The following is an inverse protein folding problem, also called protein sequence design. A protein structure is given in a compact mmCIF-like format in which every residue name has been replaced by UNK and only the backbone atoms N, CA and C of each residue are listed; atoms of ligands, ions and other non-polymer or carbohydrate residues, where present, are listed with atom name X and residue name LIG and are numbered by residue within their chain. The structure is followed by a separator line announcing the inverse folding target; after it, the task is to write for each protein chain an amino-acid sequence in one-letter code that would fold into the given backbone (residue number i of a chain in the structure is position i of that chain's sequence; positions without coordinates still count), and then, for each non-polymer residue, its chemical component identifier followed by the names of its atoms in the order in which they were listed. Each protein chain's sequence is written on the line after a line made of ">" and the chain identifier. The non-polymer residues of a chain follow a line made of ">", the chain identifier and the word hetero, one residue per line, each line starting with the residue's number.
data_IF_626624294551
#
_entry.id   IF_626624294551
#
_cell.length_a   1.000
_cell.length_b   1.000
_cell.length_c   1.000
_cell.angle_alpha   90.00
_cell.angle_beta   90.00
_cell.angle_gamma   90.00
#
_symmetry.space_group_name_H-M   'P 1'
#
loop_
_entity.id
_entity.type
_entity.pdbx_description
1 polymer ?
#
# COMPACT_ATOMS: atom_id res chain seq x y z
N UNK A 1 -54.65 47.49 52.60
CA UNK A 1 -54.86 46.73 52.09
C UNK A 1 -54.26 46.09 50.38
N UNK A 2 -53.04 46.69 50.12
CA UNK A 2 -52.68 46.13 48.62
C UNK A 2 -52.07 44.52 48.56
N UNK A 3 -52.32 43.95 47.25
CA UNK A 3 -51.73 42.59 47.41
C UNK A 3 -50.68 42.58 46.59
N UNK A 4 -49.44 42.51 46.92
CA UNK A 4 -48.22 41.92 45.57
C UNK A 4 -48.58 41.04 45.05
N UNK A 5 -48.44 41.70 43.80
CA UNK A 5 -48.87 40.16 43.09
C UNK A 5 -47.27 39.89 42.11
N UNK A 6 -47.05 38.19 42.58
CA UNK A 6 -45.72 37.76 42.07
C UNK A 6 -45.92 37.67 40.45
N UNK A 7 -44.66 37.98 39.64
CA UNK A 7 -44.39 37.53 38.33
C UNK A 7 -44.25 35.89 38.07
N UNK A 8 -44.57 35.57 36.75
CA UNK A 8 -44.39 34.54 37.07
C UNK A 8 -43.03 33.98 36.25
N UNK A 9 -42.65 32.69 36.79
CA UNK A 9 -41.31 32.21 36.62
C UNK A 9 -41.36 31.96 35.29
N UNK A 10 -40.13 32.37 34.48
CA UNK A 10 -39.79 32.00 33.05
C UNK A 10 -39.18 30.93 33.06
N UNK A 11 -39.95 29.97 32.62
CA UNK A 11 -38.66 28.57 32.07
C UNK A 11 -38.32 28.44 31.24
N UNK A 12 -36.88 28.91 31.57
CA UNK A 12 -35.48 28.62 29.52
C UNK A 12 -35.55 27.28 29.78
N UNK A 13 -35.63 26.94 28.85
CA UNK A 13 -35.55 25.50 28.00
C UNK A 13 -34.33 25.77 27.68
N UNK A 14 -33.40 24.66 27.78
CA UNK A 14 -32.01 24.73 27.45
C UNK A 14 -32.19 24.18 25.32
N UNK A 15 -31.31 24.46 24.94
CA UNK A 15 -31.19 24.49 23.58
C UNK A 15 -30.83 22.75 23.25
N UNK A 16 -32.01 22.00 22.45
CA UNK A 16 -31.69 20.95 22.61
C UNK A 16 -30.13 20.52 21.47
N UNK A 17 -29.59 19.87 22.34
CA UNK A 17 -27.87 19.21 21.52
C UNK A 17 -28.28 18.65 20.13
N UNK A 18 -28.19 19.35 19.39
CA UNK A 18 -27.44 18.74 18.12
C UNK A 18 -26.60 18.01 17.90
N UNK A 19 -27.60 16.36 17.58
CA UNK A 19 -26.68 15.25 17.28
C UNK A 19 -25.88 15.32 16.33
N UNK A 20 -24.61 16.09 16.77
CA UNK A 20 -23.19 16.08 16.04
C UNK A 20 -23.59 14.50 15.30
N UNK A 21 -23.16 14.20 13.99
CA UNK A 21 -23.03 13.00 13.06
C UNK A 21 -22.13 12.38 13.87
N UNK A 22 -22.12 10.89 14.04
CA UNK A 22 -21.26 10.46 14.42
C UNK A 22 -20.99 9.43 13.27
N UNK A 23 -19.04 9.75 13.00
CA UNK A 23 -18.51 8.64 11.73
C UNK A 23 -18.35 7.24 12.13
N UNK A 24 -18.36 6.16 12.01
CA UNK A 24 -18.49 5.07 12.53
C UNK A 24 -16.46 4.24 11.24
N UNK A 25 -15.36 4.08 12.51
CA UNK A 25 -14.22 3.67 12.05
C UNK A 25 -14.49 2.17 11.24
N UNK A 26 -13.92 2.49 9.84
CA UNK A 26 -13.64 1.58 8.96
C UNK A 26 -13.20 0.12 9.67
N UNK A 27 -12.13 0.05 9.92
CA UNK A 27 -11.18 -1.05 10.72
C UNK A 27 -12.26 -1.18 11.87
N UNK A 28 -12.79 -1.13 12.91
CA UNK A 28 -13.10 -1.35 14.22
C UNK A 28 -14.48 -1.19 14.65
N UNK A 29 -14.86 -0.82 13.56
CA UNK A 29 -16.77 0.00 13.62
C UNK A 29 -16.96 1.24 14.78
N UNK A 30 -15.69 1.27 15.84
CA UNK A 30 -16.02 2.79 16.97
C UNK A 30 -16.67 3.73 16.35
N UNK A 31 -17.69 4.50 16.97
CA UNK A 31 -17.84 5.71 17.01
C UNK A 31 -16.68 6.55 17.05
N UNK A 32 -16.93 8.04 15.94
CA UNK A 32 -15.52 8.27 16.39
C UNK A 32 -16.13 9.68 15.87
N UNK A 33 -16.07 10.85 17.07
CA UNK A 33 -16.09 12.43 16.74
C UNK A 33 -16.19 12.64 15.09
N UNK A 34 -16.84 13.24 14.29
CA UNK A 34 -16.69 13.73 12.54
C UNK A 34 -16.13 15.08 13.13
N UNK A 35 -15.74 15.45 13.95
CA UNK A 35 -14.78 16.35 13.77
C UNK A 35 -13.34 16.33 14.36
N UNK A 36 -12.65 16.24 13.00
CA UNK A 36 -10.87 15.95 13.29
C UNK A 36 -9.76 14.93 13.84
N UNK A 37 -10.69 13.81 13.84
CA UNK A 37 -9.85 12.65 14.19
C UNK A 37 -9.25 11.77 13.11
N UNK A 38 -8.14 12.16 13.57
CA UNK A 38 -7.24 11.67 11.97
C UNK A 38 -6.70 10.09 12.49
N UNK A 39 -7.22 9.76 13.77
CA UNK A 39 -6.86 8.48 13.84
C UNK A 39 -8.01 7.63 15.31
N UNK A 40 -7.76 6.61 14.55
CA UNK A 40 -9.38 5.46 15.87
C UNK A 40 -9.07 5.40 17.35
N UNK A 41 -9.48 6.35 18.30
CA UNK A 41 -9.11 6.10 19.31
C UNK A 41 -9.24 4.62 20.35
N UNK A 42 -10.19 4.21 19.51
CA UNK A 42 -9.86 2.58 19.45
C UNK A 42 -8.88 1.35 19.36
N UNK A 43 -8.71 1.60 17.66
CA UNK A 43 -7.79 0.89 17.20
C UNK A 43 -5.95 1.32 17.28
N UNK A 44 -6.67 2.46 17.01
CA UNK A 44 -5.05 3.57 16.24
C UNK A 44 -4.62 3.62 15.17
N UNK A 45 -5.97 3.33 14.17
CA UNK A 45 -5.88 3.23 12.67
C UNK A 45 -5.96 3.98 12.31
N UNK A 46 -6.00 4.58 10.92
CA UNK A 46 -6.02 6.30 10.58
C UNK A 46 -7.67 6.21 10.03
N UNK A 47 -8.64 6.59 10.49
CA UNK A 47 -9.77 6.94 9.60
C UNK A 47 -9.73 7.38 8.77
N UNK A 48 -8.35 8.28 7.68
CA UNK A 48 -8.68 8.77 6.58
C UNK A 48 -7.17 8.24 5.84
N UNK A 49 -7.34 7.01 5.44
CA UNK A 49 -6.90 7.03 4.04
C UNK A 49 -8.48 7.88 3.09
N UNK A 50 -8.65 8.71 3.10
CA UNK A 50 -9.58 9.18 1.91
C UNK A 50 -8.24 9.03 0.35
N UNK A 51 -8.63 7.76 -0.18
CA UNK A 51 -8.00 7.92 -1.04
C UNK A 51 -7.41 8.40 -1.83
N UNK A 52 -5.86 9.37 -2.28
CA UNK A 52 -5.44 10.03 -3.24
C UNK A 52 -7.12 10.07 -4.26
N UNK A 53 -7.38 9.19 -4.77
CA UNK A 53 -8.66 8.79 -6.09
C UNK A 53 -9.94 10.16 -4.85
N UNK A 54 -10.41 10.03 -4.03
CA UNK A 54 -11.04 10.94 -3.02
C UNK A 54 -10.63 12.32 -3.42
N UNK A 55 -9.74 13.00 -3.33
CA UNK A 55 -9.25 14.06 -3.48
C UNK A 55 -9.27 14.36 -4.51
N UNK A 56 -8.54 13.36 -6.01
CA UNK A 56 -8.63 13.96 -7.12
C UNK A 56 -10.13 13.58 -7.67
N UNK A 57 -11.08 13.29 -7.39
CA UNK A 57 -12.50 13.36 -7.73
C UNK A 57 -13.15 14.57 -7.12
N UNK A 58 -12.38 15.21 -5.85
CA UNK A 58 -12.73 16.48 -5.84
C UNK A 58 -12.19 17.46 -6.22
N UNK A 59 -10.98 17.59 -6.72
CA UNK A 59 -10.15 18.37 -7.64
C UNK A 59 -10.74 18.15 -9.05
N UNK A 60 -11.37 17.50 -9.45
CA UNK A 60 -11.74 16.65 -10.70
C UNK A 60 -13.34 17.13 -10.87
N UNK A 61 -14.46 17.57 -10.02
CA UNK A 61 -15.35 17.71 -9.80
C UNK A 61 -15.38 19.48 -9.84
N UNK A 62 -14.57 19.97 -9.69
CA UNK A 62 -14.60 21.54 -9.41
C UNK A 62 -14.68 22.46 -11.42
N UNK A 63 -15.59 22.58 -12.06
CA UNK A 63 -15.59 22.84 -13.24
C UNK A 63 -15.23 24.14 -13.70
N UNK A 64 -14.07 24.76 -12.51
CA UNK A 64 -13.12 25.95 -13.05
C UNK A 64 -12.13 25.34 -13.15
N UNK A 65 -11.11 24.21 -11.74
CA UNK A 65 -10.34 23.42 -12.62
C UNK A 65 -10.24 22.85 -13.88
N UNK A 66 -11.47 22.29 -14.12
CA UNK A 66 -11.62 21.35 -15.47
C UNK A 66 -11.23 22.35 -16.76
N UNK A 67 -11.60 23.98 -16.35
CA UNK A 67 -11.21 24.70 -17.46
C UNK A 67 -10.05 25.44 -17.56
N UNK A 68 -9.46 25.66 -16.13
CA UNK A 68 -7.87 25.68 -16.40
C UNK A 68 -7.09 24.74 -17.05
N UNK A 69 -7.40 23.84 -16.64
CA UNK A 69 -6.40 22.19 -17.32
C UNK A 69 -6.97 22.02 -18.70
N UNK A 70 -7.95 22.18 -19.14
CA UNK A 70 -8.25 22.16 -20.53
C UNK A 70 -7.08 23.37 -21.17
N UNK A 71 -7.89 24.65 -21.09
CA UNK A 71 -6.57 26.05 -21.55
C UNK A 71 -5.21 25.70 -21.01
N UNK A 72 -4.76 25.40 -20.53
CA UNK A 72 -2.82 24.99 -20.42
C UNK A 72 -2.45 23.85 -21.55
N UNK A 73 -4.07 22.67 -21.71
CA UNK A 73 -3.64 21.74 -22.81
C UNK A 73 -3.82 22.26 -24.04
N UNK A 74 -4.69 23.11 -24.36
CA UNK A 74 -4.57 24.15 -25.87
C UNK A 74 -3.43 24.67 -26.21
N UNK A 75 -3.03 25.37 -24.85
CA UNK A 75 -1.50 26.44 -25.04
C UNK A 75 -0.52 25.11 -25.37
N UNK A 76 -0.69 23.84 -24.79
CA UNK A 76 0.86 23.00 -24.59
C UNK A 76 1.00 22.54 -26.76
N UNK A 77 -0.39 22.06 -26.85
CA UNK A 77 -0.39 21.68 -28.07
C UNK A 77 -0.67 22.94 -29.28
N UNK A 78 -0.63 24.06 -28.80
CA UNK A 78 -0.30 25.08 -29.61
C UNK A 78 0.87 25.35 -30.06
N UNK A 79 1.81 25.13 -28.41
CA UNK A 79 3.30 25.64 -28.94
C UNK A 79 3.86 24.36 -29.59
N UNK A 80 3.49 22.72 -29.46
CA UNK A 80 3.87 21.79 -29.97
C UNK A 80 3.99 22.00 -31.83
N UNK A 81 3.01 22.67 -32.22
CA UNK A 81 2.74 23.17 -33.63
C UNK A 81 3.31 23.64 -34.15
N UNK A 82 3.29 25.28 -33.03
CA UNK A 82 4.70 26.08 -33.38
C UNK A 82 5.96 26.09 -33.80
N UNK A 83 6.11 24.61 -32.34
CA UNK A 83 8.05 24.42 -33.19
C UNK A 83 8.50 23.39 -33.50
N UNK A 84 7.84 23.03 -34.40
CA UNK A 84 7.39 22.06 -35.59
C UNK A 84 7.97 22.47 -36.70
N UNK A 85 7.68 23.99 -37.02
CA UNK A 85 7.76 24.56 -38.34
C UNK A 85 9.15 25.24 -38.78
N UNK A 86 10.48 25.34 -37.75
CA UNK A 86 11.14 26.31 -37.74
C UNK A 86 12.51 25.50 -37.70
N UNK A 87 12.42 23.71 -38.25
CA UNK A 87 13.54 23.10 -38.69
C UNK A 87 13.94 22.86 -40.21
N UNK A 88 14.47 23.50 -40.64
CA UNK A 88 14.75 23.68 -42.47
C UNK A 88 15.44 24.86 -42.76
N UNK A 89 17.01 25.39 -42.28
CA UNK A 89 17.80 25.72 -42.87
C UNK A 89 19.23 25.03 -43.28
N UNK A 90 19.04 25.00 -45.09
CA UNK A 90 20.11 24.80 -45.80
C UNK A 90 21.31 24.13 -44.87
N UNK A 91 22.21 23.70 -44.68
CA UNK A 91 23.44 23.85 -44.89
C UNK A 91 23.95 23.93 -46.13
N UNK A 92 24.80 24.78 -46.27
CA UNK A 92 25.46 25.27 -47.55
C UNK A 92 27.08 24.48 -47.74
N UNK A 93 27.49 23.77 -48.30
CA UNK A 93 28.69 22.84 -48.61
C UNK A 93 29.50 23.52 -48.66
N UNK A 94 30.54 23.03 -48.08
CA UNK A 94 32.03 23.78 -48.31
C UNK A 94 33.16 23.44 -49.19
N UNK A 95 33.90 24.08 -50.04
CA UNK A 95 34.56 24.14 -51.13
C UNK A 95 35.46 22.63 -51.00
N UNK A 96 35.75 22.45 -52.40
CA UNK A 96 36.82 21.19 -52.71
C UNK A 96 38.31 21.87 -52.03
N UNK A 97 39.01 21.20 -51.69
CA UNK A 97 40.74 20.88 -52.38
C UNK A 97 41.13 19.64 -52.39
N UNK A 98 42.32 19.66 -53.08
CA UNK A 98 42.88 18.54 -54.32
C UNK A 98 43.34 16.81 -53.61
N UNK A 99 43.44 16.50 -54.30
CA UNK A 99 44.51 14.84 -54.96
C UNK A 99 45.24 14.54 -53.77
N UNK A 100 45.29 13.14 -53.56
CA UNK A 100 46.21 12.31 -53.29
C UNK A 100 45.76 10.77 -53.89
N UNK A 101 46.26 10.01 -55.05
CA UNK A 101 46.29 8.96 -55.56
C UNK A 101 46.48 7.65 -54.80
N UNK A 102 45.29 6.88 -54.65
CA UNK A 102 46.64 5.54 -55.13
C UNK A 102 45.38 4.20 -55.47
N UNK A 103 45.92 3.70 -56.42
CA UNK A 103 45.19 2.64 -57.42
C UNK A 103 45.44 1.49 -57.20
N UNK A 104 44.20 0.23 -57.50
CA UNK A 104 44.60 -0.69 -57.87
C UNK A 104 43.46 -1.38 -56.74
N UNK A 105 42.35 -2.04 -57.17
CA UNK A 105 41.79 -2.74 -58.94
C UNK A 105 41.69 -4.34 -58.36
N UNK A 106 40.66 -4.67 -59.11
CA UNK A 106 40.16 -5.97 -59.46
C UNK A 106 38.76 -5.99 -58.57
N UNK A 107 37.74 -7.12 -59.01
CA UNK A 107 36.97 -6.91 -59.77
C UNK A 107 35.61 -7.67 -59.02
N UNK A 108 34.44 -7.13 -59.75
CA UNK A 108 33.00 -8.05 -59.20
C UNK A 108 33.21 -9.56 -59.14
N UNK A 109 31.80 -9.50 -58.16
CA UNK A 109 30.77 -10.49 -58.99
C UNK A 109 29.31 -10.75 -58.72
N UNK A 110 28.19 -9.88 -59.63
CA UNK A 110 27.06 -10.58 -59.30
C UNK A 110 26.31 -11.56 -58.94
N UNK A 111 25.14 -11.03 -58.61
CA UNK A 111 23.77 -11.77 -58.14
C UNK A 111 23.52 -10.78 -56.61
N UNK A 112 21.94 -10.78 -56.41
CA UNK A 112 20.86 -11.39 -56.91
C UNK A 112 19.48 -10.59 -57.03
N UNK A 113 18.74 -10.92 -57.66
CA UNK A 113 17.40 -9.97 -57.76
C UNK A 113 16.59 -11.15 -56.43
N UNK A 114 15.91 -10.34 -56.06
CA UNK A 114 14.68 -10.99 -54.74
C UNK A 114 13.51 -10.86 -55.28
N UNK A 115 13.26 -11.93 -56.05
CA UNK A 115 11.46 -12.08 -56.64
C UNK A 115 10.65 -11.99 -55.04
N UNK A 116 9.51 -11.29 -54.81
CA UNK A 116 9.15 -11.17 -53.74
C UNK A 116 7.91 -12.11 -54.07
N UNK A 117 7.89 -13.27 -53.46
CA UNK A 117 6.70 -14.00 -53.23
C UNK A 117 5.65 -13.55 -52.24
N UNK A 118 4.30 -13.21 -53.06
CA UNK A 118 3.22 -12.74 -52.68
C UNK A 118 2.59 -14.40 -52.31
N UNK A 119 2.01 -14.13 -50.54
CA UNK A 119 1.37 -15.15 -50.10
C UNK A 119 -0.15 -14.82 -50.47
N UNK A 120 -1.04 -15.98 -50.88
CA UNK A 120 -2.45 -15.44 -50.76
C UNK A 120 -2.91 -15.94 -49.10
N UNK A 121 -3.81 -14.71 -49.35
CA UNK A 121 -5.11 -14.82 -47.88
C UNK A 121 -6.12 -16.38 -48.03
N UNK A 122 -6.07 -16.56 -46.57
CA UNK A 122 -6.63 -17.66 -46.93
C UNK A 122 -8.17 -17.28 -46.52
N UNK A 123 -9.13 -17.79 -47.61
CA UNK A 123 -10.95 -17.15 -47.47
C UNK A 123 -11.59 -18.38 -46.14
N UNK A 124 -12.16 -17.15 -45.65
CA UNK A 124 -12.82 -17.42 -44.72
C UNK A 124 -14.07 -18.63 -44.86
N UNK A 125 -14.77 -19.57 -44.62
CA UNK A 125 -15.77 -20.05 -44.91
C UNK A 125 -16.87 -19.89 -43.68
N UNK A 126 -18.50 -19.14 -44.78
CA UNK A 126 -19.03 -19.26 -43.74
C UNK A 126 -20.16 -20.09 -43.29
N UNK A 127 -19.96 -20.53 -41.83
CA UNK A 127 -20.62 -21.33 -40.99
C UNK A 127 -22.39 -21.03 -40.89
N UNK A 128 -23.44 -21.24 -41.54
CA UNK A 128 -24.28 -20.74 -41.44
C UNK A 128 -24.72 -21.08 -39.93
N UNK A 129 -25.12 -20.42 -38.99
CA UNK A 129 -25.94 -20.53 -37.71
C UNK A 129 -27.47 -20.80 -37.34
N UNK A 130 -28.14 -22.21 -37.49
CA UNK A 130 -29.91 -22.39 -37.34
C UNK A 130 -29.59 -21.68 -35.94
N UNK A 131 -31.08 -21.03 -36.40
CA UNK A 131 -31.75 -20.53 -35.16
C UNK A 131 -32.97 -21.56 -34.07
N UNK A 132 -32.90 -21.47 -33.19
CA UNK A 132 -34.25 -22.57 -32.87
C UNK A 132 -35.49 -21.28 -32.21
N UNK A 133 -36.52 -21.43 -33.15
CA UNK A 133 -37.66 -20.60 -33.15
C UNK A 133 -38.38 -20.49 -31.36
N UNK A 134 -38.93 -19.04 -30.93
CA UNK A 134 -39.54 -18.75 -30.27
C UNK A 134 -40.75 -19.93 -29.81
N UNK A 135 -40.70 -20.06 -28.53
CA UNK A 135 -41.98 -20.55 -27.95
C UNK A 135 -42.68 -19.12 -26.75
N UNK A 136 -43.46 -18.19 -26.76
CA UNK A 136 -44.09 -17.68 -26.16
C UNK A 136 -45.03 -18.47 -25.08
N UNK A 137 -44.95 -18.05 -23.66
CA UNK A 137 -46.86 -18.65 -22.96
C UNK A 137 -46.23 -17.38 -21.59
N UNK A 138 -47.05 -17.13 -21.60
CA UNK A 138 -47.77 -15.28 -20.95
C UNK A 138 -48.56 -16.49 -19.90
N UNK A 139 -48.19 -16.03 -18.93
CA UNK A 139 -49.50 -16.30 -17.99
C UNK A 139 -48.45 -15.17 -15.88
N UNK A 140 -48.93 -14.40 -15.47
CA UNK A 140 -49.28 -13.94 -14.59
C UNK A 140 -50.32 -14.40 -13.54
N UNK A 141 -49.99 -14.08 -12.23
CA UNK A 141 -50.16 -15.07 -10.94
C UNK A 141 -51.18 -15.37 -9.88
N UNK A 142 -51.03 -16.44 -9.17
CA UNK A 142 -52.31 -17.19 -8.66
C UNK A 142 -51.49 -17.11 -7.18
N UNK A 143 -52.20 -16.11 -6.00
CA UNK A 143 -51.69 -16.20 -5.02
C UNK A 143 -51.90 -17.96 -3.53
N UNK A 144 -51.63 -17.92 -2.90
CA UNK A 144 -51.35 -18.78 -1.58
C UNK A 144 -51.36 -20.22 -2.37
N UNK A 145 -50.30 -20.45 -1.38
CA UNK A 145 -50.07 -22.01 -0.99
C UNK A 145 -48.74 -21.80 -0.30
N UNK A 146 -49.03 -22.19 1.14
CA UNK A 146 -48.05 -22.85 2.28
C UNK A 146 -47.57 -24.15 1.54
N UNK A 147 -46.17 -24.25 1.73
CA UNK A 147 -45.81 -25.48 1.43
C UNK A 147 -44.89 -26.19 2.71
N UNK A 148 -45.83 -26.80 3.64
CA UNK A 148 -44.62 -27.79 4.46
C UNK A 148 -43.81 -29.13 4.21
N UNK A 149 -42.68 -29.22 4.89
CA UNK A 149 -41.90 -29.54 4.39
C UNK A 149 -41.56 -31.35 4.53
N UNK A 150 -42.22 -32.03 3.78
CA UNK A 150 -41.82 -33.49 4.36
C UNK A 150 -41.13 -34.19 3.18
N UNK A 151 -40.22 -35.35 3.60
CA UNK A 151 -39.33 -36.00 2.67
C UNK A 151 -40.43 -37.00 1.51
N UNK A 152 -40.14 -36.78 0.17
CA UNK A 152 -39.93 -38.10 -0.65
C UNK A 152 -38.76 -38.32 -1.62
N UNK A 153 -37.75 -38.87 -1.48
CA UNK A 153 -36.75 -39.04 -2.16
C UNK A 153 -37.65 -39.91 -3.39
N UNK A 154 -37.32 -39.74 -4.92
CA UNK A 154 -37.77 -40.58 -5.83
C UNK A 154 -36.88 -40.97 -6.18
N UNK A 155 -36.85 -42.63 -6.82
CA UNK A 155 -36.08 -43.63 -7.15
C UNK A 155 -36.31 -43.64 -8.32
N UNK A 156 -35.27 -43.46 -9.66
CA UNK A 156 -34.64 -44.32 -10.70
C UNK A 156 -33.40 -43.61 -11.12
N UNK A 157 -32.63 -44.77 -10.86
CA UNK A 157 -32.12 -45.73 -11.89
C UNK A 157 -31.57 -46.89 -11.22
N UNK A 158 -31.91 -48.29 -11.28
CA UNK A 158 -31.56 -49.45 -11.49
C UNK A 158 -30.93 -49.83 -12.63
N UNK A 159 -29.36 -50.61 -12.95
CA UNK A 159 -28.85 -51.91 -13.75
C UNK A 159 -28.54 -51.57 -14.61
N UNK A 160 -27.44 -51.12 -15.07
CA UNK A 160 -26.42 -52.35 -15.81
C UNK A 160 -24.89 -52.83 -14.94
N UNK A 161 -24.71 -53.83 -14.64
CA UNK A 161 -24.50 -55.42 -14.50
C UNK A 161 -23.26 -55.35 -14.87
N UNK A 162 -22.43 -55.90 -13.45
CA UNK A 162 -20.96 -56.84 -14.14
C UNK A 162 -20.74 -56.61 -12.43
N UNK A 163 -20.50 -58.08 -12.34
CA UNK A 163 -20.36 -58.72 -11.08
C UNK A 163 -18.38 -58.64 -10.75
N UNK A 164 -18.15 -58.59 -9.76
CA UNK A 164 -17.56 -59.22 -8.85
C UNK A 164 -16.33 -58.68 -8.18
N UNK A 165 -16.30 -58.96 -6.64
CA UNK A 165 -15.44 -58.45 -5.25
C UNK A 165 -15.78 -57.94 -4.19
N UNK A 166 -16.48 -58.43 -3.19
CA UNK A 166 -16.50 -58.52 -1.79
C UNK A 166 -15.75 -57.59 -0.89
N UNK A 167 -15.54 -56.76 -1.22
CA UNK A 167 -14.31 -55.98 -0.15
C UNK A 167 -14.95 -54.87 0.69
N UNK A 168 -15.09 -55.17 2.06
CA UNK A 168 -16.10 -53.86 2.89
C UNK A 168 -14.66 -53.39 3.31
N UNK A 169 -14.40 -52.49 2.79
CA UNK A 169 -13.18 -51.12 3.24
C UNK A 169 -13.88 -50.48 4.27
N UNK A 170 -13.85 -51.00 5.20
CA UNK A 170 -13.81 -49.93 6.46
C UNK A 170 -13.23 -48.91 6.46
N UNK A 171 -14.22 -47.79 6.27
CA UNK A 171 -13.44 -45.84 6.10
C UNK A 171 -12.97 -45.66 7.48
N UNK A 172 -11.51 -45.98 7.65
CA UNK A 172 -10.36 -45.29 8.67
C UNK A 172 -10.54 -43.41 8.41
N UNK A 173 -11.17 -42.78 9.26
CA UNK A 173 -11.06 -41.79 9.38
C UNK A 173 -9.87 -40.60 9.18
N UNK A 174 -9.41 -40.25 8.48
CA UNK A 174 -8.43 -39.58 7.81
C UNK A 174 -7.95 -38.76 8.78
N UNK A 175 -6.86 -38.58 9.78
CA UNK A 175 -6.25 -37.78 10.10
C UNK A 175 -6.21 -36.46 10.33
N UNK A 176 -7.19 -35.40 11.24
CA UNK A 176 -7.12 -34.07 10.71
C UNK A 176 -5.77 -33.50 10.85
N UNK A 177 -5.49 -32.67 10.09
CA UNK A 177 -4.10 -32.09 9.79
C UNK A 177 -4.15 -31.55 11.30
N UNK A 178 -2.92 -31.39 11.89
CA UNK A 178 -2.66 -30.91 13.40
C UNK A 178 -2.59 -29.28 12.79
N UNK A 179 -3.50 -28.23 13.42
CA UNK A 179 -3.02 -26.72 13.14
C UNK A 179 -1.75 -26.78 13.38
N UNK A 180 -0.98 -26.67 12.57
CA UNK A 180 0.66 -25.96 12.86
C UNK A 180 0.62 -24.70 13.88
N UNK A 181 1.33 -24.74 14.58
CA UNK A 181 1.03 -23.18 15.53
C UNK A 181 1.39 -22.24 14.78
N UNK A 182 0.83 -20.89 14.78
CA UNK A 182 0.96 -19.68 13.90
C UNK A 182 2.69 -19.26 14.41
N UNK A 183 3.67 -19.41 13.87
CA UNK A 183 4.86 -18.61 14.11
C UNK A 183 4.70 -17.16 14.61
N UNK A 184 4.88 -16.56 15.48
CA UNK A 184 4.93 -15.38 16.06
C UNK A 184 6.11 -14.60 15.38
N UNK A 185 6.05 -13.93 14.69
CA UNK A 185 7.39 -13.17 14.13
C UNK A 185 8.18 -12.70 15.61
N UNK A 186 9.44 -13.32 15.18
CA UNK A 186 10.68 -12.69 16.16
C UNK A 186 10.79 -11.32 16.01
N UNK A 187 10.96 -10.50 17.01
CA UNK A 187 11.37 -8.97 16.86
C UNK A 187 12.28 -8.74 17.71
N UNK A 188 13.55 -8.48 17.54
CA UNK A 188 14.19 -7.67 18.53
C UNK A 188 14.67 -6.01 18.31
N UNK A 189 14.53 -6.03 19.52
CA UNK A 189 14.77 -4.77 19.61
C UNK A 189 16.25 -4.08 20.31
N UNK A 190 16.95 -2.84 19.47
CA UNK A 190 18.19 -2.79 20.44
C UNK A 190 17.82 -1.47 21.08
N UNK A 191 17.79 -1.26 22.27
CA UNK A 191 17.38 -0.28 23.46
C UNK A 191 18.07 0.84 22.81
N UNK A 192 17.69 2.27 22.59
CA UNK A 192 18.40 3.35 22.46
C UNK A 192 19.01 4.00 23.38
N UNK A 193 20.03 4.32 23.39
CA UNK A 193 20.90 5.17 24.52
C UNK A 193 20.23 6.16 23.72
N UNK A 194 20.33 7.80 25.18
CA UNK A 194 19.75 9.05 24.36
C UNK A 194 21.07 9.53 23.42
N UNK A 195 20.29 9.67 22.32
CA UNK A 195 20.58 10.05 20.61
C UNK A 195 21.58 8.72 20.45
N UNK A 196 21.30 7.72 20.71
CA UNK A 196 22.26 6.81 19.89
C UNK A 196 20.90 6.37 18.72
N UNK A 197 21.68 5.11 17.37
CA UNK A 197 21.01 4.63 16.51
C UNK A 197 20.19 4.01 17.29
N UNK A 198 18.81 4.23 16.26
CA UNK A 198 17.75 3.06 16.74
C UNK A 198 17.70 2.23 15.87
N UNK A 199 17.81 0.97 15.91
CA UNK A 199 17.53 -0.41 14.96
C UNK A 199 16.55 -1.47 15.91
N UNK A 200 16.46 -1.61 14.53
CA UNK A 200 14.80 -2.84 14.96
C UNK A 200 15.52 -4.18 13.89
N UNK A 201 15.27 -5.22 14.08
CA UNK A 201 15.47 -6.46 13.47
C UNK A 201 14.00 -7.44 13.56
N UNK A 202 13.75 -8.00 12.63
CA UNK A 202 12.56 -9.06 12.49
C UNK A 202 12.06 -9.22 11.40
N UNK A 203 11.51 -10.40 11.08
CA UNK A 203 10.84 -10.70 10.03
C UNK A 203 9.29 -10.50 9.72
N UNK A 204 8.55 -10.49 8.68
CA UNK A 204 6.72 -10.17 8.88
C UNK A 204 6.56 -8.78 8.95
N UNK A 205 5.87 -8.22 8.63
CA UNK A 205 4.62 -6.67 9.41
C UNK A 205 5.16 -6.83 10.61
N UNK A 206 5.67 -5.26 10.71
CA UNK A 206 6.11 -4.71 12.41
C UNK A 206 5.98 -3.38 12.47
N UNK A 207 5.15 -2.68 13.49
CA UNK A 207 5.10 -1.61 14.09
C UNK A 207 5.73 -1.21 15.65
N UNK A 208 6.57 -0.12 15.19
CA UNK A 208 7.30 -0.01 16.34
C UNK A 208 5.93 0.59 17.56
N UNK A 209 6.14 0.30 19.03
CA UNK A 209 5.77 1.55 19.71
C UNK A 209 6.00 3.01 19.54
N UNK A 210 5.32 4.03 20.16
CA UNK A 210 5.54 5.18 19.40
C UNK A 210 7.14 5.52 20.03
N UNK A 211 7.58 6.39 19.61
CA UNK A 211 9.14 6.71 19.80
C UNK A 211 9.06 8.39 19.69
N UNK A 212 10.03 9.26 20.87
CA UNK A 212 10.38 10.40 20.76
C UNK A 212 12.09 10.41 19.17
N UNK A 213 11.48 11.16 18.65
CA UNK A 213 12.27 12.02 18.15
C UNK A 213 13.03 13.57 17.94
N UNK A 214 13.99 14.26 18.09
CA UNK A 214 14.02 15.39 18.38
C UNK A 214 14.28 16.00 16.69
N UNK A 215 14.08 17.22 16.79
CA UNK A 215 14.55 18.22 14.92
C UNK A 215 15.95 17.59 14.90
N UNK A 216 15.96 17.69 13.03
CA UNK A 216 17.41 17.84 12.90
C UNK A 216 17.23 16.56 11.28
N UNK A 217 18.07 16.72 10.73
CA UNK A 217 18.38 15.65 9.45
C UNK A 217 18.75 14.17 9.93
N UNK A 218 17.31 13.27 9.81
CA UNK A 218 17.62 11.50 10.38
C UNK A 218 17.66 11.26 8.81
N UNK A 219 18.53 10.24 9.23
CA UNK A 219 19.15 9.17 8.34
C UNK A 219 18.10 7.65 8.28
N UNK A 220 17.50 7.06 7.66
CA UNK A 220 16.71 5.52 7.90
C UNK A 220 17.77 4.61 6.57
N UNK A 221 18.11 3.80 6.79
CA UNK A 221 18.66 2.83 6.83
C UNK A 221 17.82 1.26 6.72
N UNK A 222 17.84 0.66 5.45
CA UNK A 222 17.08 -0.26 5.62
C UNK A 222 17.68 -1.76 4.77
N UNK A 223 17.76 -2.57 5.22
CA UNK A 223 18.21 -4.08 4.86
C UNK A 223 17.04 -4.87 4.72
N UNK A 224 16.85 -5.71 3.83
CA UNK A 224 16.06 -6.98 3.81
C UNK A 224 16.07 -8.04 2.99
N UNK A 225 15.96 -9.27 3.14
CA UNK A 225 16.10 -10.23 1.70
C UNK A 225 15.40 -9.86 0.81
N UNK A 226 13.78 -9.48 1.38
CA UNK A 226 12.72 -9.22 0.61
C UNK A 226 12.49 -8.14 -0.05
N UNK A 227 11.76 -7.77 -1.18
CA UNK A 227 11.05 -6.23 -1.06
C UNK A 227 10.58 -6.23 0.59
N UNK A 228 10.80 -4.74 0.84
CA UNK A 228 10.26 -4.21 2.22
C UNK A 228 10.28 -2.89 2.21
N UNK A 229 9.04 -2.32 2.99
CA UNK A 229 8.98 -0.55 2.65
C UNK A 229 8.70 -0.14 4.47
N UNK A 230 10.03 0.56 4.80
CA UNK A 230 10.13 1.33 5.86
C UNK A 230 9.73 2.43 5.93
N UNK A 231 8.04 3.04 6.41
CA UNK A 231 7.70 4.22 6.52
C UNK A 231 7.36 4.76 8.36
N UNK A 232 8.33 6.08 8.01
CA UNK A 232 8.56 6.96 9.34
C UNK A 232 7.22 7.67 9.69
N UNK A 233 6.38 7.29 10.11
CA UNK A 233 5.04 8.48 10.60
C UNK A 233 4.67 9.63 11.95
N UNK A 234 5.01 10.45 11.89
CA UNK A 234 4.23 11.18 13.04
C UNK A 234 3.47 11.06 14.20
N UNK A 235 3.36 11.93 15.19
CA UNK A 235 2.20 11.37 15.87
C UNK A 235 0.87 11.86 15.05
N UNK A 236 0.83 11.99 14.42
CA UNK A 236 -0.64 12.34 13.23
C UNK A 236 -0.51 11.42 12.62
N UNK A 237 0.19 10.55 12.96
CA UNK A 237 0.90 9.37 11.93
C UNK A 237 0.72 9.81 10.08
N UNK A 238 0.98 11.03 9.57
CA UNK A 238 1.16 11.40 8.24
C UNK A 238 2.49 10.76 8.00
N UNK A 239 2.90 10.07 7.23
CA UNK A 239 4.36 9.86 6.51
C UNK A 239 5.16 10.63 6.40
N UNK A 240 6.32 10.90 6.84
CA UNK A 240 7.43 11.55 6.91
C UNK A 240 8.71 11.35 6.36
N UNK A 241 8.60 9.76 6.33
CA UNK A 241 9.87 9.37 5.29
C UNK A 241 9.69 7.96 4.69
N UNK A 242 9.81 7.37 3.90
CA UNK A 242 9.96 5.94 3.58
C UNK A 242 11.21 5.94 3.22
N UNK A 243 11.59 4.67 3.29
CA UNK A 243 12.69 3.92 2.90
C UNK A 243 12.26 2.08 2.44
N UNK A 244 12.70 1.80 0.86
CA UNK A 244 12.41 0.71 0.60
C UNK A 244 13.76 -0.34 0.27
N UNK A 245 13.99 -1.32 0.41
CA UNK A 245 14.72 -2.12 0.25
C UNK A 245 14.29 -3.51 -0.30
N UNK A 246 15.37 -4.34 -0.84
CA UNK A 246 15.48 -5.54 -1.10
C UNK A 246 16.51 -6.58 -0.99
N UNK A 247 17.08 -7.16 -1.66
CA UNK A 247 17.95 -8.09 -1.91
C UNK A 247 19.49 -6.85 -1.74
N UNK A 248 19.24 -5.69 -2.45
CA UNK A 248 20.03 -4.48 -1.72
C UNK A 248 19.32 -3.64 -0.85
N UNK A 249 20.44 -2.93 -0.13
CA UNK A 249 20.08 -2.08 0.86
C UNK A 249 19.71 -0.88 -0.05
N UNK A 250 18.77 0.07 1.02
CA UNK A 250 18.11 1.04 0.58
C UNK A 250 18.31 2.20 1.91
N UNK A 251 18.08 3.54 1.52
CA UNK A 251 18.48 4.55 2.55
C UNK A 251 17.37 5.73 2.35
N UNK A 252 16.83 6.24 3.05
CA UNK A 252 16.24 7.59 2.96
C UNK A 252 16.83 8.56 3.58
N UNK A 253 17.10 9.74 3.55
CA UNK A 253 17.33 11.20 4.40
C UNK A 253 15.80 12.25 4.71
N UNK A 254 15.79 11.85 6.16
CA UNK A 254 14.00 12.77 6.20
C UNK A 254 14.79 14.25 7.47
N UNK A 255 13.79 15.02 6.91
CA UNK A 255 13.93 16.31 7.99
C UNK A 255 12.78 16.48 8.97
N UNK A 256 13.25 15.97 10.08
CA UNK A 256 12.29 16.37 11.11
C UNK A 256 12.28 17.61 11.76
N UNK A 257 11.26 18.28 11.10
CA UNK A 257 10.99 19.64 11.52
C UNK A 257 10.28 20.40 13.12
N UNK A 258 9.80 19.23 13.63
CA UNK A 258 9.35 19.60 14.82
C UNK A 258 9.72 18.34 15.76
N UNK A 259 10.10 18.60 17.11
CA UNK A 259 10.60 17.49 18.23
C UNK A 259 8.75 16.74 18.18
N UNK A 260 8.92 15.40 18.29
CA UNK A 260 7.29 14.55 18.16
C UNK A 260 7.86 12.78 18.50
N UNK A 261 6.90 12.63 18.27
CA UNK A 261 6.49 10.77 18.83
C UNK A 261 5.98 10.42 17.64
N UNK A 262 7.10 9.93 17.02
CA UNK A 262 7.07 8.91 15.67
C UNK A 262 6.56 7.70 15.75
N UNK A 263 6.42 6.71 14.84
CA UNK A 263 6.43 5.22 14.98
C UNK A 263 7.02 4.68 13.72
N UNK A 264 7.29 3.80 13.39
CA UNK A 264 8.23 2.88 12.14
C UNK A 264 7.26 1.65 11.75
N UNK A 265 6.68 1.66 10.97
CA UNK A 265 5.90 1.16 10.19
C UNK A 265 6.80 0.31 8.81
N UNK A 266 6.51 -1.18 9.38
CA UNK A 266 7.80 -1.92 8.09
C UNK A 266 6.96 -3.16 7.37
N UNK A 267 6.68 -3.27 6.24
CA UNK A 267 5.82 -3.80 5.20
C UNK A 267 6.67 -4.77 4.34
N UNK A 268 7.19 -5.83 4.34
CA UNK A 268 7.67 -7.19 3.92
C UNK A 268 6.80 -7.57 2.66
N UNK A 269 7.18 -7.51 1.67
CA UNK A 269 6.57 -8.48 0.41
C UNK A 269 7.19 -9.67 0.18
N UNK A 270 7.16 -10.61 1.30
CA UNK A 270 7.24 -11.77 1.39
C UNK A 270 7.73 -12.19 2.90
N UNK A 271 8.17 -13.32 2.83
CA UNK A 271 8.68 -13.98 3.65
C UNK A 271 10.31 -13.67 3.95
N UNK A 272 10.94 -13.26 4.72
CA UNK A 272 12.46 -12.67 4.62
C UNK A 272 12.36 -11.79 6.07
N UNK A 273 13.93 -11.61 6.29
CA UNK A 273 14.47 -10.58 7.59
C UNK A 273 15.11 -9.35 7.51
N UNK A 274 14.29 -8.31 8.02
CA UNK A 274 14.24 -6.79 7.61
C UNK A 274 15.22 -6.54 8.74
N UNK A 275 15.50 -5.44 8.69
CA UNK A 275 17.01 -4.66 9.38
C UNK A 275 16.42 -3.42 9.52
N UNK A 276 15.93 -2.12 10.07
CA UNK A 276 16.09 -0.87 9.65
C UNK A 276 16.93 0.22 11.09
N UNK A 277 17.12 1.24 10.32
CA UNK A 277 18.47 1.50 11.63
C UNK A 277 17.60 3.49 11.22
N UNK A 278 17.92 4.06 11.92
CA UNK A 278 17.24 5.65 12.03
C UNK A 278 19.05 5.57 12.74
N UNK A 279 19.37 6.39 12.53
CA UNK A 279 20.24 7.76 12.48
C UNK A 279 19.92 8.71 12.37
N UNK A 280 20.84 10.21 13.53
CA UNK A 280 20.78 11.50 12.88
C UNK A 280 22.11 11.59 12.52
N UNK A 281 21.59 12.69 11.26
CA UNK A 281 22.94 13.08 10.63
C UNK A 281 23.41 13.98 11.54
N UNK A 282 24.63 14.33 12.58
CA UNK A 282 24.74 15.41 12.62
C UNK A 282 25.36 16.20 11.62
N UNK A 283 25.18 17.10 11.10
CA UNK A 283 25.95 18.11 10.17
C UNK A 283 26.85 18.75 11.50
N UNK A 284 28.06 18.56 11.19
CA UNK A 284 28.96 18.71 11.73
C UNK A 284 29.17 20.46 11.92
N UNK A 285 28.41 21.35 12.72
CA UNK A 285 27.59 22.59 12.44
C UNK A 285 29.46 23.50 12.36
N UNK A 286 29.39 24.59 11.32
CA UNK A 286 30.79 24.61 10.40
C UNK A 286 31.71 24.73 11.87
N UNK A 287 33.39 24.34 11.39
CA UNK A 287 33.70 25.41 12.28
C UNK A 287 33.94 26.46 11.52
N UNK A 288 34.26 27.31 12.93
CA UNK A 288 34.44 28.96 12.50
C UNK A 288 35.07 28.30 10.86
N UNK A 289 34.56 29.35 10.28
CA UNK A 289 35.75 29.96 8.94
C UNK A 289 37.38 30.01 9.76
N UNK A 290 38.22 29.03 9.17
CA UNK A 290 39.53 29.38 9.52
C UNK A 290 39.98 30.61 9.08
N UNK A 291 39.89 31.47 9.06
CA UNK A 291 40.93 33.16 9.20
C UNK A 291 42.11 32.69 8.68
N UNK A 292 42.19 33.03 7.62
CA UNK A 292 43.78 32.51 6.77
C UNK A 292 44.67 33.69 7.68
N UNK A 293 45.82 33.37 8.16
CA UNK A 293 46.03 34.10 8.85
C UNK A 293 46.65 35.38 7.90
N UNK A 294 45.92 36.68 8.56
CA UNK A 294 46.69 37.76 7.89
C UNK A 294 48.02 37.61 7.68
N UNK A 295 49.01 37.99 6.54
CA UNK A 295 50.43 37.88 6.39
C UNK A 295 50.88 38.78 6.86
N UNK A 296 51.91 37.80 7.91
CA UNK A 296 53.43 38.59 8.40
C UNK A 296 54.60 37.73 7.47
N UNK A 297 54.91 38.65 6.30
CA UNK A 297 56.44 38.35 6.06
C UNK A 297 57.03 38.45 7.42
N UNK A 298 57.97 37.87 7.00
CA UNK A 298 59.16 37.96 8.36
C UNK A 298 58.52 36.28 9.59
N UNK A 299 59.08 35.23 9.10
CA UNK A 299 59.18 35.03 10.43
C UNK A 299 60.16 33.43 9.88
N UNK A 300 61.27 32.90 10.47
CA UNK A 300 62.13 32.25 10.54
C UNK A 300 61.99 30.94 10.49
N UNK A 301 62.59 29.62 9.52
CA UNK A 301 62.41 28.03 9.77
C UNK A 301 62.05 27.26 11.09
N UNK A 302 61.16 26.82 11.60
CA UNK A 302 61.15 26.06 12.71
C UNK A 302 61.19 24.61 12.39
N UNK A 303 61.50 23.62 13.50
CA UNK A 303 61.99 22.82 13.38
C UNK A 303 60.91 21.52 13.21
N UNK A 304 61.35 20.38 13.01
CA UNK A 304 60.42 18.98 12.61
C UNK A 304 60.39 18.29 14.07
N UNK A 305 59.37 18.17 14.35
CA UNK A 305 59.13 17.44 15.05
C UNK A 305 58.73 16.09 15.36
N UNK A 306 59.63 14.76 15.60
CA UNK A 306 59.73 13.63 15.48
C UNK A 306 58.78 12.80 16.13
N UNK A 307 58.08 12.11 15.34
CA UNK A 307 57.02 10.87 16.13
C UNK A 307 57.07 10.16 17.64
N UNK A 308 56.16 10.35 18.49
CA UNK A 308 56.01 9.58 19.51
C UNK A 308 54.57 8.78 19.64
N UNK A 309 55.13 7.51 20.09
CA UNK A 309 54.00 6.18 19.67
C UNK A 309 52.91 6.52 20.70
N UNK A 310 51.15 5.61 20.02
CA UNK A 310 50.09 5.85 21.03
C UNK A 310 50.47 5.21 22.00
N UNK A 311 49.75 5.88 23.34
CA UNK A 311 49.57 5.63 24.71
C UNK A 311 48.26 4.77 24.96
N UNK A 312 48.35 3.97 25.83
CA UNK A 312 47.16 3.28 26.17
C UNK A 312 46.06 4.06 27.01
N UNK A 313 44.63 3.76 26.53
CA UNK A 313 43.54 4.45 27.52
C UNK A 313 43.55 4.11 29.20
N UNK A 314 43.62 4.85 30.39
CA UNK A 314 43.74 4.65 31.63
C UNK A 314 42.26 4.73 31.77
N UNK A 315 41.06 3.72 32.29
CA UNK A 315 40.17 3.98 32.58
C UNK A 315 39.80 4.93 33.98
N UNK A 316 39.14 5.36 34.32
CA UNK A 316 38.73 6.48 35.35
C UNK A 316 37.38 5.79 35.98
N UNK A 317 37.12 5.53 37.53
CA UNK A 317 35.73 5.33 37.83
C UNK A 317 34.82 6.60 38.08
N UNK A 318 33.48 6.48 37.53
CA UNK A 318 32.61 7.09 37.77
C UNK A 318 31.87 7.51 39.27
N UNK A 319 32.44 8.51 40.19
CA UNK A 319 31.50 8.21 41.74
C UNK A 319 30.11 8.79 41.57
N UNK A 320 29.31 8.20 41.87
CA UNK A 320 27.66 7.83 42.23
C UNK A 320 27.37 9.59 42.87
N UNK A 321 26.41 10.15 43.14
CA UNK A 321 26.09 11.10 43.77
C UNK A 321 24.47 11.42 43.63
N UNK A 322 23.61 12.11 45.05
CA UNK A 322 22.49 10.89 45.24
C UNK A 322 21.12 11.65 44.46
N UNK A 323 20.25 11.08 45.02
CA UNK A 323 18.90 10.92 45.21
C UNK A 323 18.68 12.51 45.92
N UNK A 324 17.77 13.18 45.35
CA UNK A 324 16.79 14.06 46.26
C UNK A 324 15.26 14.28 45.64
N UNK A 325 14.49 14.03 46.70
CA UNK A 325 13.13 14.67 47.18
C UNK A 325 12.15 14.88 45.82
N UNK A 326 11.23 13.85 46.04
CA UNK A 326 9.24 13.83 45.88
C UNK A 326 8.88 15.49 46.75
N UNK A 327 7.86 16.03 45.65
CA UNK A 327 6.81 16.65 46.47
C UNK A 327 5.85 16.15 46.15
N UNK A 328 4.79 15.96 48.00
CA UNK A 328 3.68 16.00 47.93
C UNK A 328 2.70 16.99 47.60
N UNK A 329 1.52 16.25 46.95
CA UNK A 329 0.94 17.54 46.78
C UNK A 329 -0.71 17.03 46.86
N UNK A 330 -1.60 17.60 48.07
CA UNK A 330 -2.38 16.66 49.08
C UNK A 330 -4.14 17.85 48.57
N UNK A 331 -4.86 16.55 47.33
CA UNK A 331 -6.53 17.29 48.32
C UNK A 331 -7.17 18.73 46.94
N UNK A 332 -8.17 18.00 47.15
CA UNK A 332 -9.84 18.34 46.70
C UNK A 332 -10.39 17.62 46.10
N UNK A 333 -11.53 16.77 46.59
CA UNK A 333 -12.40 15.87 46.68
C UNK A 333 -13.62 16.92 46.20
N UNK A 334 -14.62 16.63 45.12
CA UNK A 334 -15.76 16.77 44.73
C UNK A 334 -16.62 16.00 43.82
N UNK A 335 -16.91 15.29 44.78
CA UNK A 335 -18.21 13.79 44.41
C UNK A 335 -19.02 14.98 43.83
N UNK A 336 -19.67 14.90 42.25
CA UNK A 336 -21.00 15.05 41.66
C UNK A 336 -21.24 13.48 40.68
N UNK A 337 -21.82 12.84 41.24
CA UNK A 337 -21.95 11.41 40.66
C UNK A 337 -23.44 11.75 39.99
N UNK A 338 -23.32 12.26 38.42
CA UNK A 338 -24.39 12.10 37.55
C UNK A 338 -24.02 10.15 37.39
N UNK A 339 -25.21 9.40 37.37
CA UNK A 339 -25.65 8.16 36.89
C UNK A 339 -25.24 7.87 35.41
N UNK A 340 -24.80 7.58 34.80
CA UNK A 340 -25.12 7.71 33.29
C UNK A 340 -26.02 6.46 33.34
N UNK A 341 -27.20 7.46 32.64
CA UNK A 341 -27.69 6.13 31.73
C UNK A 341 -27.01 5.33 30.69
N UNK A 342 -26.87 4.28 30.56
CA UNK A 342 -26.81 3.15 30.05
C UNK A 342 -26.93 3.18 28.36
N UNK A 343 -25.72 3.70 27.71
CA UNK A 343 -26.05 4.06 26.38
C UNK A 343 -26.22 2.82 25.71
N UNK A 344 -27.15 2.08 25.16
CA UNK A 344 -27.36 1.30 23.95
C UNK A 344 -26.09 0.68 23.27
N UNK A 345 -25.62 0.02 23.37
CA UNK A 345 -24.22 -0.56 22.89
C UNK A 345 -25.28 -1.80 21.51
N UNK A 346 -24.24 -0.94 20.48
CA UNK A 346 -25.56 -1.45 19.09
C UNK A 346 -24.44 -2.40 18.72
N UNK A 347 -25.48 -3.41 18.75
CA UNK A 347 -24.59 -4.73 18.37
C UNK A 347 -23.96 -4.38 17.12
N UNK A 348 -22.90 -5.27 17.06
CA UNK A 348 -22.36 -4.87 15.89
C UNK A 348 -23.25 -6.05 15.03
N UNK A 349 -23.58 -5.23 13.54
CA UNK A 349 -24.14 -5.86 12.35
C UNK A 349 -23.48 -7.28 11.85
N UNK A 350 -23.35 -8.44 12.04
CA UNK A 350 -22.86 -8.90 11.08
C UNK A 350 -22.15 -8.52 9.76
N UNK A 351 -20.57 -8.65 9.53
CA UNK A 351 -20.47 -8.62 8.59
C UNK A 351 -20.40 -9.42 7.38
N UNK A 352 -20.55 -8.99 6.53
CA UNK A 352 -21.05 -9.31 5.02
C UNK A 352 -20.61 -10.84 4.79
N UNK A 353 -20.83 -11.89 4.71
CA UNK A 353 -20.05 -13.38 4.87
C UNK A 353 -20.07 -12.50 2.69
N UNK A 354 -18.96 -12.34 1.95
CA UNK A 354 -18.64 -12.66 0.67
C UNK A 354 -18.46 -14.07 0.48
N UNK A 355 -19.36 -14.52 -0.81
CA UNK A 355 -18.86 -16.09 -1.18
C UNK A 355 -17.97 -16.08 -2.06
N UNK A 356 -16.64 -16.84 -1.70
CA UNK A 356 -15.20 -17.18 -2.07
C UNK A 356 -16.03 -17.76 -3.34
N UNK A 357 -14.92 -17.38 -4.28
CA UNK A 357 -14.89 -17.39 -5.58
C UNK A 357 -13.29 -17.56 -5.73
N UNK A 358 -12.85 -18.27 -6.99
CA UNK A 358 -11.21 -18.78 -7.51
C UNK A 358 -11.52 -18.57 -9.08
N UNK A 359 -10.24 -17.86 -9.44
CA UNK A 359 -10.06 -17.70 -11.03
C UNK A 359 -8.76 -18.55 -11.11
N UNK A 360 -9.03 -19.19 -12.75
CA UNK A 360 -7.62 -20.04 -12.90
C UNK A 360 -7.26 -19.65 -14.10
N UNK A 361 -6.19 -19.41 -14.93
CA UNK A 361 -5.34 -19.36 -16.46
C UNK A 361 -4.41 -19.59 -16.53
N UNK A 362 -4.00 -19.50 -17.84
CA UNK A 362 -2.45 -19.40 -18.01
C UNK A 362 -2.42 -18.32 -18.98
N UNK A 363 -0.79 -17.60 -18.46
CA UNK A 363 -0.24 -16.33 -19.38
C UNK A 363 -0.89 -15.20 -18.89
N UNK A 364 -1.36 -13.96 -19.54
CA UNK A 364 -1.42 -12.81 -19.10
C UNK A 364 -3.47 -12.61 -19.39
N UNK A 365 -3.96 -12.13 -18.99
CA UNK A 365 -5.40 -12.45 -18.76
C UNK A 365 -6.21 -11.64 -17.92
N UNK A 366 -7.65 -11.17 -18.21
CA UNK A 366 -8.43 -10.69 -17.21
C UNK A 366 -9.39 -11.38 -17.07
N UNK A 367 -9.42 -11.31 -15.71
CA UNK A 367 -10.90 -12.38 -15.23
C UNK A 367 -11.85 -11.85 -15.67
N UNK A 368 -13.58 -12.56 -15.45
CA UNK A 368 -14.63 -12.01 -15.41
C UNK A 368 -14.59 -10.67 -14.28
N UNK A 369 -15.85 -9.60 -14.37
CA UNK A 369 -16.17 -8.86 -13.63
C UNK A 369 -17.09 -9.65 -12.64
N UNK A 370 -16.70 -9.58 -10.99
CA UNK A 370 -17.08 -9.87 -10.19
C UNK A 370 -17.45 -8.70 -8.62
N UNK A 371 -18.71 -8.51 -8.18
CA UNK A 371 -19.62 -8.28 -7.22
C UNK A 371 -17.84 -8.47 -5.98
N UNK A 372 -17.37 -7.52 -5.16
CA UNK A 372 -16.77 -7.26 -3.91
C UNK A 372 -17.32 -5.98 -3.16
N UNK A 373 -18.17 -6.52 -1.97
CA UNK A 373 -18.58 -5.83 -0.76
C UNK A 373 -17.44 -4.67 -0.42
N UNK A 374 -17.78 -3.53 -0.07
CA UNK A 374 -17.06 -2.88 0.85
C UNK A 374 -16.54 -3.34 2.03
N UNK A 375 -15.27 -3.14 2.65
CA UNK A 375 -14.71 -3.54 3.82
C UNK A 375 -13.46 -4.53 3.06
N UNK A 376 -12.56 -5.31 4.43
CA UNK A 376 -11.92 -6.40 3.87
C UNK A 376 -12.06 -7.72 3.44
N UNK A 377 -11.31 -7.89 1.80
CA UNK A 377 -11.59 -8.83 1.37
C UNK A 377 -10.06 -9.85 1.31
N UNK A 378 -9.87 -10.80 1.47
CA UNK A 378 -8.73 -11.68 1.59
C UNK A 378 -8.63 -12.38 0.33
N UNK A 379 -7.26 -12.37 -0.68
CA UNK A 379 -7.33 -12.94 -1.61
C UNK A 379 -5.35 -13.76 -1.63
N UNK A 380 -5.67 -14.94 -2.05
CA UNK A 380 -4.59 -16.19 -2.36
C UNK A 380 -4.81 -15.88 -3.54
N UNK A 381 -3.39 -16.20 -3.79
CA UNK A 381 -2.86 -16.43 -4.85
C UNK A 381 -1.49 -17.94 -5.52
N UNK A 382 -1.51 -18.44 -6.49
CA UNK A 382 -0.29 -19.53 -6.83
C UNK A 382 -0.48 -19.59 -8.17
N UNK A 383 1.24 -19.37 -8.95
CA UNK A 383 1.93 -19.13 -9.67
C UNK A 383 2.73 -19.83 -10.26
N UNK A 384 2.95 -20.84 -11.00
CA UNK A 384 3.89 -21.80 -11.67
C UNK A 384 4.73 -20.90 -12.61
N UNK A 385 4.57 -20.12 -12.85
CA UNK A 385 5.01 -18.97 -14.03
C UNK A 385 6.69 -19.03 -14.22
N UNK A 386 7.29 -19.15 -15.01
CA UNK A 386 8.57 -18.88 -15.22
C UNK A 386 8.73 -17.56 -15.64
N UNK A 387 8.83 -16.59 -14.29
CA UNK A 387 9.13 -15.07 -14.95
C UNK A 387 8.18 -14.19 -14.14
N UNK A 388 8.04 -12.91 -14.15
CA UNK A 388 7.10 -12.36 -13.73
C UNK A 388 5.93 -12.67 -13.44
N UNK A 389 5.46 -12.40 -12.49
CA UNK A 389 3.68 -12.32 -12.13
C UNK A 389 3.37 -11.62 -11.50
N UNK A 390 1.98 -10.48 -12.30
CA UNK A 390 1.20 -9.68 -11.62
C UNK A 390 -0.07 -10.24 -11.09
N UNK A 391 -0.95 -9.28 -10.73
CA UNK A 391 -2.34 -9.68 -10.22
C UNK A 391 -2.58 -7.88 -9.64
N UNK A 392 -3.47 -7.32 -10.17
CA UNK A 392 -4.28 -5.94 -10.13
C UNK A 392 -5.32 -6.15 -9.97
N UNK A 393 -6.27 -5.64 -9.24
CA UNK A 393 -7.11 -5.47 -8.61
C UNK A 393 -7.47 -4.20 -9.30
N UNK A 394 -8.71 -3.91 -10.45
CA UNK A 394 -9.43 -3.08 -10.83
C UNK A 394 -10.40 -2.75 -10.86
N UNK A 395 -11.30 -1.52 -11.10
CA UNK A 395 -12.79 -1.11 -10.71
C UNK A 395 -13.33 -1.16 -12.31
N UNK A 396 -14.70 -0.98 -11.54
CA UNK A 396 -15.76 -1.08 -13.22
C UNK A 396 -15.10 -0.02 -14.28
N UNK A 397 -14.29 0.67 -14.22
CA UNK A 397 -13.81 2.03 -14.67
C UNK A 397 -12.67 1.82 -15.27
N UNK A 398 -11.86 0.45 -14.92
CA UNK A 398 -10.14 -0.10 -14.79
C UNK A 398 -9.45 0.74 -14.44
N UNK A 399 -9.55 1.88 -13.30
CA UNK A 399 -8.54 2.22 -12.61
C UNK A 399 -8.35 1.39 -12.00
N UNK A 400 -6.54 1.10 -11.37
CA UNK A 400 -6.06 0.28 -10.20
C UNK A 400 -6.77 0.86 -9.00
N UNK A 401 -7.27 -0.27 -8.31
CA UNK A 401 -7.39 0.14 -6.71
C UNK A 401 -6.35 -0.97 -6.11
N UNK A 402 -5.48 -1.58 -6.03
CA UNK A 402 -5.16 -2.07 -5.74
C UNK A 402 -4.13 -3.22 -6.18
N UNK A 403 -2.61 -3.40 -6.07
CA UNK A 403 -1.79 -4.65 -6.47
C UNK A 403 -1.77 -5.97 -5.52
N UNK A 404 -2.41 -6.98 -5.21
CA UNK A 404 -2.53 -8.00 -5.17
C UNK A 404 -0.77 -8.98 -4.87
N UNK A 405 -0.33 -8.87 -5.94
CA UNK A 405 0.70 -9.69 -6.14
C UNK A 405 1.62 -9.40 -7.19
N UNK A 406 3.27 -9.57 -6.86
CA UNK A 406 4.10 -8.99 -7.76
C UNK A 406 5.18 -9.43 -7.50
N UNK A 407 5.76 -10.83 -8.62
CA UNK A 407 6.83 -11.87 -8.21
C UNK A 407 6.98 -12.08 -9.19
N UNK A 408 8.55 -12.93 -9.22
CA UNK A 408 9.32 -13.22 -10.34
C UNK A 408 10.01 -14.96 -9.96
N UNK A 409 9.00 -15.42 -10.78
CA UNK A 409 9.28 -17.03 -10.74
C UNK A 409 7.99 -17.64 -9.90
N UNK A 410 7.88 -18.64 -9.72
CA UNK A 410 6.90 -19.83 -9.13
C UNK A 410 6.48 -19.16 -7.56
N UNK A 411 5.30 -19.10 -7.45
CA UNK A 411 5.16 -18.53 -5.93
C UNK A 411 3.64 -18.65 -5.42
N UNK A 412 3.49 -18.59 -4.21
CA UNK A 412 1.73 -18.58 -3.68
C UNK A 412 2.23 -17.94 -2.10
N UNK A 413 1.02 -16.91 -2.33
CA UNK A 413 0.68 -15.86 -1.50
C UNK A 413 -0.51 -15.00 -1.13
N UNK A 414 -0.73 -14.47 -0.04
CA UNK A 414 -2.12 -14.38 0.08
C UNK A 414 -1.91 -12.45 0.66
N UNK A 415 -2.83 -11.98 0.63
CA UNK A 415 -2.85 -10.22 0.37
C UNK A 415 -4.35 -9.70 1.09
N UNK A 416 -4.63 -9.59 1.98
CA UNK A 416 -6.02 -8.73 3.00
C UNK A 416 -5.92 -7.05 2.04
N UNK A 417 -7.14 -6.95 1.54
CA UNK A 417 -7.09 -5.38 0.53
C UNK A 417 -8.36 -4.79 1.40
N UNK A 418 -8.71 -3.43 1.89
CA UNK A 418 -9.53 -2.79 2.50
C UNK A 418 -10.14 -2.52 0.85
N UNK A 419 -11.53 -2.71 0.36
CA UNK A 419 -12.25 -2.47 -1.01
C UNK A 419 -13.00 -1.21 -0.48
N UNK A 420 -12.91 -0.23 -1.11
CA UNK A 420 -13.37 1.08 -0.36
C UNK A 420 -14.87 1.01 -1.10
N UNK A 421 -15.01 0.39 -1.79
CA UNK A 421 -16.58 0.77 -2.53
C UNK A 421 -17.27 -0.66 -3.08
N UNK A 422 -18.66 -1.06 -2.54
CA UNK A 422 -19.17 -2.24 -2.87
C UNK A 422 -19.67 -2.08 -4.50
N UNK A 423 -18.82 -2.58 -5.20
CA UNK A 423 -18.99 -2.38 -6.73
C UNK A 423 -18.97 -3.87 -7.69
N UNK A 424 -18.74 -4.07 -8.73
CA UNK A 424 -18.27 -5.03 -9.85
C UNK A 424 -16.30 -4.73 -10.21
N UNK A 425 -15.57 -5.69 -10.04
CA UNK A 425 -14.00 -5.57 -10.13
C UNK A 425 -14.17 -6.43 -10.76
N UNK A 426 -12.64 -6.42 -11.06
CA UNK A 426 -11.85 -7.33 -12.51
C UNK A 426 -10.43 -7.96 -11.52
N UNK A 427 -9.47 -8.89 -11.93
CA UNK A 427 -8.39 -8.68 -12.17
C UNK A 427 -7.35 -8.48 -13.39
N UNK A 428 -6.80 -7.95 -12.97
CA UNK A 428 -5.88 -8.14 -14.21
C UNK A 428 -5.02 -8.62 -14.38
N UNK A 429 -3.78 -9.95 -14.60
CA UNK A 429 -3.44 -10.53 -14.56
C UNK A 429 -2.28 -10.45 -15.38
N UNK A 430 -0.93 -10.73 -15.22
CA UNK A 430 0.07 -10.50 -16.24
C UNK A 430 1.16 -11.67 -15.89
N UNK A 431 1.10 -12.93 -16.64
CA UNK A 431 2.01 -13.79 -16.24
C UNK A 431 2.01 -15.25 -17.52
N UNK A 432 3.35 -15.99 -17.42
CA UNK A 432 3.63 -16.55 -18.79
C UNK A 432 3.13 -17.75 -18.69
N UNK A 433 3.08 -18.29 -17.68
CA UNK A 433 2.31 -19.73 -17.37
C UNK A 433 0.91 -20.03 -16.04
N UNK A 434 0.58 -20.91 -15.51
CA UNK A 434 -0.40 -21.49 -15.04
C UNK A 434 -0.42 -20.43 -13.35
N UNK A 435 -1.73 -19.93 -13.37
CA UNK A 435 -1.89 -19.67 -11.79
C UNK A 435 -3.27 -19.60 -11.71
N UNK A 436 -3.17 -19.33 -10.31
CA UNK A 436 -4.91 -19.42 -9.62
C UNK A 436 -4.89 -18.32 -8.52
N UNK A 437 -6.12 -17.78 -8.44
CA UNK A 437 -6.27 -16.30 -7.48
C UNK A 437 -7.99 -16.90 -6.86
N UNK A 438 -7.64 -17.14 -5.78
CA UNK A 438 -8.96 -17.17 -4.75
C UNK A 438 -9.26 -15.76 -4.20
N UNK A 439 -10.47 -15.86 -3.76
CA UNK A 439 -11.11 -13.98 -3.00
C UNK A 439 -12.22 -14.71 -1.59
N UNK A 440 -11.93 -14.15 -0.66
CA UNK A 440 -12.84 -14.71 0.41
C UNK A 440 -13.35 -13.86 0.89
#
# INVERSE_FOLDING_TARGET
>A
MGSAQTPPAVVVTAPSSARVAQISCPHCGAAVPASNAQYCPQCGDPIEEVSVIVRLRRILSNPYLIGILAVLLALLVAGLLLAGTMGGQDGTAPPTGPDSSNAGGVPSPTGTALTVLRTPSPTVASEQVRVPRAVNTSRTPGANATVNLSNTLSPYIQNLGGDEGNQLRTWSPTPRPKKTPLVVPTVSVATPAPGGNLVWQGEGFYKTAPFPLNTGTMRIDLTASVLTVAQLRDASGKVVGIASAGPMPGSTVVQVTEPGTFQLEITPFGSGTWSVGIMRIVTSAGLPPVTPPSGGKDAAPLPIPSRTSPGTPVTTPVTSLPTTSSPTATTAVTTGTSTPTPAMTATPGATPTQPSRTFTGNGTTRSPSFPLNHGPAHFTYSTTSPGQFSVTLVDEQGQVVSLIALVDGPDSGSRDILVPETEEYRLEIDAKGHWEVSIA
#
